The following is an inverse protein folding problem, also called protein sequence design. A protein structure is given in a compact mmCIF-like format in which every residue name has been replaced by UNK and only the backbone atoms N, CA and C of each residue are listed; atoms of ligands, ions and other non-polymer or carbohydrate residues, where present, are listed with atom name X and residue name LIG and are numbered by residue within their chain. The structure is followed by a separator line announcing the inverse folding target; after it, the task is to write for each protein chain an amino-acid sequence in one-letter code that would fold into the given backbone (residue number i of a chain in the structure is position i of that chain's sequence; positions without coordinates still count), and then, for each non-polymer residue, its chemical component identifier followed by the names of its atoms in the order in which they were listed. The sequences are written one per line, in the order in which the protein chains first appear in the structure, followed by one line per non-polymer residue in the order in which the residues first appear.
data_IF_522125379079
#
_entry.id   IF_522125379079
#
_cell.length_a   1.000
_cell.length_b   1.000
_cell.length_c   1.000
_cell.angle_alpha   90.00
_cell.angle_beta   90.00
_cell.angle_gamma   90.00
#
_symmetry.space_group_name_H-M   'P 1'
#
loop_
_entity.id
_entity.type
_entity.pdbx_description
1 polymer ?
#
# COMPACT_ATOMS: atom_id res chain seq x y z
N UNK A 1 0.02 -3.38 27.43
CA UNK A 1 0.73 -2.70 26.02
C UNK A 1 2.07 -3.04 26.12
N UNK A 2 2.17 -3.68 24.32
CA UNK A 2 3.64 -4.11 24.23
C UNK A 2 4.67 -2.42 24.34
N UNK A 3 5.58 -2.94 24.87
CA UNK A 3 6.43 -1.93 24.66
C UNK A 3 7.03 -1.54 23.05
N UNK A 4 6.78 -0.27 23.21
CA UNK A 4 7.44 0.15 21.04
C UNK A 4 8.75 0.29 21.23
N UNK A 5 9.48 -1.11 20.85
CA UNK A 5 10.77 -1.92 20.99
C UNK A 5 10.79 -1.03 19.25
N UNK A 6 12.05 -1.11 19.16
CA UNK A 6 12.74 -1.15 17.62
C UNK A 6 12.22 -2.29 17.19
N UNK A 7 12.38 -3.44 17.48
CA UNK A 7 12.08 -5.02 16.55
C UNK A 7 10.31 -4.78 16.54
N UNK A 8 9.64 -4.06 17.64
CA UNK A 8 7.91 -4.52 17.30
C UNK A 8 7.82 -3.00 15.89
N UNK A 9 8.46 -1.68 16.29
CA UNK A 9 8.36 -1.31 15.08
C UNK A 9 8.43 -2.16 13.61
N UNK A 10 9.72 -2.71 13.41
CA UNK A 10 10.15 -3.22 12.36
C UNK A 10 9.37 -4.29 12.22
N UNK A 11 8.86 -4.81 12.66
CA UNK A 11 8.00 -6.71 12.38
C UNK A 11 6.53 -5.67 11.78
N UNK A 12 5.88 -4.74 12.64
CA UNK A 12 4.71 -4.12 12.16
C UNK A 12 4.39 -3.41 10.96
N UNK A 13 6.09 -2.86 10.41
CA UNK A 13 6.36 -2.04 9.28
C UNK A 13 6.52 -3.27 8.37
N UNK A 14 6.79 -4.48 8.74
CA UNK A 14 6.45 -5.41 7.30
C UNK A 14 5.23 -6.04 7.09
N UNK A 15 4.25 -6.15 8.40
CA UNK A 15 3.07 -6.62 8.25
C UNK A 15 2.49 -5.40 7.35
N UNK A 16 2.21 -4.47 7.58
CA UNK A 16 1.72 -3.31 6.77
C UNK A 16 2.15 -3.03 5.28
N UNK A 17 3.44 -3.13 5.18
CA UNK A 17 3.87 -3.61 3.76
C UNK A 17 3.35 -4.27 2.80
N UNK A 18 3.33 -5.77 3.94
CA UNK A 18 2.51 -7.04 2.83
C UNK A 18 1.43 -6.70 2.94
N UNK A 19 0.15 -6.19 3.54
CA UNK A 19 -1.25 -5.87 4.05
C UNK A 19 -1.01 -5.03 2.58
N UNK A 20 -0.80 -3.89 2.28
CA UNK A 20 -0.44 -2.96 1.29
C UNK A 20 -0.21 -3.74 -0.42
N UNK A 21 0.39 -4.58 -0.18
CA UNK A 21 1.12 -4.98 -1.75
C UNK A 21 -0.21 -6.56 -1.94
N UNK A 22 -0.86 -7.13 -1.18
CA UNK A 22 -1.57 -8.17 -1.07
C UNK A 22 -2.92 -6.82 -1.77
N UNK A 23 -3.25 -6.04 -1.28
CA UNK A 23 -4.16 -5.18 -1.33
C UNK A 23 -3.87 -4.78 -2.95
N UNK A 24 -2.94 -3.87 -3.44
CA UNK A 24 -2.58 -4.02 -4.84
C UNK A 24 -3.02 -4.93 -5.67
N UNK A 25 -2.14 -6.33 -5.20
CA UNK A 25 -2.63 -7.42 -6.08
C UNK A 25 -3.97 -7.38 -6.31
N UNK A 26 -4.67 -7.69 -5.03
CA UNK A 26 -6.31 -8.14 -5.47
C UNK A 26 -7.02 -6.90 -5.63
N UNK A 27 -6.75 -5.85 -5.64
CA UNK A 27 -7.65 -4.59 -6.06
C UNK A 27 -7.12 -3.90 -7.43
N UNK A 28 -5.87 -3.96 -7.80
CA UNK A 28 -5.14 -3.36 -8.56
C UNK A 28 -5.18 -1.95 -8.77
N UNK A 29 -5.21 -1.81 -7.00
CA UNK A 29 -5.29 -0.33 -6.85
C UNK A 29 -3.69 0.35 -6.71
N UNK A 30 -3.82 1.78 -7.53
CA UNK A 30 -2.53 2.35 -7.44
C UNK A 30 -1.69 2.76 -5.97
N UNK A 31 -0.79 3.05 -5.96
CA UNK A 31 -0.14 3.30 -5.06
C UNK A 31 -0.88 4.79 -4.05
N UNK A 32 -1.21 5.80 -4.87
CA UNK A 32 -2.11 6.74 -4.20
C UNK A 32 -3.29 6.38 -3.43
N UNK A 33 -3.81 5.53 -3.88
CA UNK A 33 -5.61 4.73 -3.72
C UNK A 33 -4.99 3.92 -2.42
N UNK A 34 -4.12 3.04 -2.47
CA UNK A 34 -2.95 2.38 -1.27
C UNK A 34 -2.74 3.34 0.16
N UNK A 35 -1.90 4.24 -0.29
CA UNK A 35 -1.48 5.39 0.73
C UNK A 35 -2.81 5.74 1.34
N UNK A 36 -4.03 6.80 0.47
CA UNK A 36 -4.79 7.42 1.18
C UNK A 36 -5.90 6.54 1.99
N UNK A 37 -5.97 5.51 2.01
CA UNK A 37 -6.74 4.66 2.63
C UNK A 37 -6.26 3.93 3.95
N UNK A 38 -5.26 3.87 4.02
CA UNK A 38 -3.82 4.04 5.15
C UNK A 38 -4.25 4.74 5.55
N UNK A 39 -3.77 5.94 5.45
CA UNK A 39 -4.15 7.34 6.04
C UNK A 39 -5.22 7.76 6.70
N UNK A 40 -6.71 7.10 5.65
CA UNK A 40 -8.00 7.49 6.61
C UNK A 40 -7.96 5.98 7.68
N UNK A 41 -7.30 4.90 8.01
CA UNK A 41 -7.53 4.16 8.75
C UNK A 41 -6.72 4.49 10.12
N UNK A 42 -5.68 5.25 9.67
CA UNK A 42 -4.88 6.47 10.62
C UNK A 42 -5.48 7.61 11.55
N UNK A 43 -6.63 8.21 10.76
CA UNK A 43 -7.49 9.54 10.97
C UNK A 43 -8.13 8.26 11.85
N UNK A 44 -9.17 7.51 11.58
CA UNK A 44 -10.10 6.58 12.30
C UNK A 44 -9.78 6.39 13.62
N UNK A 45 -8.14 6.04 13.61
CA UNK A 45 -7.79 4.95 14.62
C UNK A 45 -7.45 6.48 16.25
N UNK A 46 -6.99 7.41 15.26
CA UNK A 46 -6.92 8.37 15.79
C UNK A 46 -7.10 9.55 15.47
N UNK A 47 -8.32 10.49 16.21
CA UNK A 47 -9.13 11.55 15.43
C UNK A 47 -8.28 12.62 15.69
N UNK A 48 -7.41 13.03 16.51
CA UNK A 48 -6.17 13.92 16.63
C UNK A 48 -4.91 13.46 16.35
N UNK A 49 -5.08 12.91 15.43
CA UNK A 49 -3.56 13.25 14.03
C UNK A 49 -3.88 14.03 13.29
N UNK A 50 -2.70 14.74 13.12
CA UNK A 50 -2.93 15.69 11.89
C UNK A 50 -1.87 15.14 10.96
N UNK A 51 -2.59 15.13 9.59
CA UNK A 51 -1.64 14.12 8.36
C UNK A 51 -1.92 15.34 7.34
N UNK A 52 -0.34 15.42 6.81
CA UNK A 52 -0.01 16.07 5.60
C UNK A 52 -0.46 15.35 4.74
N UNK A 53 -1.65 15.27 3.86
CA UNK A 53 -1.63 14.82 2.33
C UNK A 53 -0.69 15.71 1.23
N UNK A 54 -0.13 16.74 1.62
CA UNK A 54 1.17 17.14 0.46
C UNK A 54 2.19 15.65 0.66
N UNK A 55 2.39 15.14 1.38
CA UNK A 55 2.98 13.55 0.71
C UNK A 55 2.58 12.49 -0.20
N UNK A 56 1.08 12.58 -0.55
CA UNK A 56 0.19 11.71 -0.91
C UNK A 56 0.55 12.40 -2.89
N UNK A 57 1.35 13.36 -2.52
CA UNK A 57 1.60 14.01 -4.26
C UNK A 57 3.02 13.26 -5.00
N UNK A 58 3.90 12.91 -4.11
CA UNK A 58 4.71 12.11 -4.89
C UNK A 58 4.66 10.87 -5.18
N UNK A 59 3.07 10.16 -5.24
CA UNK A 59 3.29 8.92 -5.11
C UNK A 59 2.93 8.86 -6.52
N UNK A 60 3.30 9.52 -7.81
CA UNK A 60 2.96 9.58 -9.15
C UNK A 60 3.60 8.09 -9.47
N UNK A 61 2.70 7.96 -10.82
CA UNK A 61 2.67 6.28 -11.30
C UNK A 61 3.90 5.56 -11.54
N UNK A 62 4.39 4.48 -11.21
CA UNK A 62 5.81 3.81 -12.23
C UNK A 62 4.64 3.61 -13.27
N UNK A 63 5.26 3.47 -14.54
CA UNK A 63 4.91 3.56 -15.62
C UNK A 63 4.33 2.12 -15.71
N UNK A 64 3.20 1.82 -16.50
CA UNK A 64 2.34 0.54 -16.89
C UNK A 64 3.05 0.26 -18.20
N UNK A 65 4.33 -0.72 -18.31
CA UNK A 65 5.05 -1.39 -19.40
C UNK A 65 5.16 -2.92 -18.41
N UNK A 66 4.94 -3.20 -17.58
CA UNK A 66 4.72 -4.66 -16.93
C UNK A 66 3.76 -5.18 -17.05
N UNK A 67 2.51 -4.79 -17.55
CA UNK A 67 1.25 -5.95 -17.31
C UNK A 67 1.31 -6.62 -18.59
N UNK A 68 1.57 -6.88 -19.52
CA UNK A 68 1.65 -7.24 -20.79
C UNK A 68 2.10 -9.07 -20.77
N UNK A 69 2.90 -9.17 -20.29
CA UNK A 69 3.79 -10.31 -19.82
C UNK A 69 2.76 -11.98 -19.59
N UNK A 70 1.49 -11.04 -18.60
CA UNK A 70 0.94 -12.65 -18.08
C UNK A 70 -0.47 -12.83 -19.17
N UNK A 71 -0.41 -12.49 -20.23
CA UNK A 71 -1.62 -12.61 -21.05
C UNK A 71 -1.39 -13.59 -22.24
N UNK A 72 -0.27 -14.17 -22.63
CA UNK A 72 0.09 -14.54 -23.77
C UNK A 72 0.43 -16.14 -23.72
N UNK A 73 -0.86 -16.79 -22.86
CA UNK A 73 -0.11 -18.62 -22.60
C UNK A 73 -1.82 -18.70 -22.80
N UNK A 74 -2.64 -18.67 -24.40
CA UNK A 74 -3.95 -19.29 -24.65
C UNK A 74 -4.15 -19.51 -25.72
N UNK A 75 -3.93 -20.76 -26.52
CA UNK A 75 -3.72 -20.23 -27.60
C UNK A 75 -2.62 -21.37 -28.58
N UNK A 76 -2.57 -22.64 -28.80
CA UNK A 76 -2.30 -23.89 -29.05
C UNK A 76 -3.05 -24.79 -30.09
N UNK A 77 -3.56 -24.95 -31.24
CA UNK A 77 -4.56 -25.99 -31.44
C UNK A 77 -4.22 -27.46 -31.04
#
# INVERSE_FOLDING_TARGET
MHEWTDEFIANAQQELVGMVKDWQYDYGADNRACSAMLLWMVQKLNPAVRIDLGMLQDLDPVPAEDRSALGQRKGFD
#
